data_IF_027465414367
#
_entry.id   IF_027465414367
#
_cell.length_a   1.000
_cell.length_b   1.000
_cell.length_c   1.000
_cell.angle_alpha   90.00
_cell.angle_beta   90.00
_cell.angle_gamma   90.00
#
_symmetry.space_group_name_H-M   'P 1'
#
loop_
_entity.id
_entity.type
_entity.pdbx_description
1 polymer ?
#
# COMPACT_ATOMS: atom_id res chain seq x y z
N UNK A 1 12.46 -4.87 -0.52
CA UNK A 1 12.86 -3.90 0.44
C UNK A 1 13.49 -2.70 0.04
N UNK A 2 14.12 -2.60 -0.99
CA UNK A 2 14.81 -0.98 -1.51
C UNK A 2 13.71 0.15 -1.45
N UNK A 3 12.76 -0.35 -2.50
CA UNK A 3 11.33 0.07 -2.34
C UNK A 3 10.99 0.97 -1.18
N UNK A 4 10.84 0.00 -0.25
CA UNK A 4 10.36 0.35 1.05
C UNK A 4 11.08 1.36 1.66
N UNK A 5 12.05 1.02 1.59
CA UNK A 5 13.25 2.42 2.32
C UNK A 5 13.08 3.59 1.50
N UNK A 6 13.07 3.81 0.24
CA UNK A 6 13.00 4.72 -0.49
C UNK A 6 11.99 5.67 -0.14
N UNK A 7 10.79 4.51 -0.11
CA UNK A 7 9.05 5.29 0.54
C UNK A 7 10.16 5.76 1.75
N UNK A 8 10.16 5.14 2.57
CA UNK A 8 10.51 6.06 4.14
C UNK A 8 11.43 7.28 4.29
N UNK A 9 12.16 7.27 3.23
CA UNK A 9 13.15 8.66 2.73
C UNK A 9 12.38 9.62 2.39
N UNK A 10 11.35 8.87 1.75
CA UNK A 10 10.55 10.40 0.82
C UNK A 10 9.42 10.95 1.55
N UNK A 11 9.28 10.34 2.81
CA UNK A 11 8.16 10.06 3.68
C UNK A 11 8.33 11.46 4.76
N UNK A 12 9.91 10.95 4.74
CA UNK A 12 10.65 12.20 5.73
C UNK A 12 11.16 13.16 4.92
N UNK A 13 11.60 13.38 4.04
CA UNK A 13 12.17 14.18 3.03
C UNK A 13 10.83 15.52 2.70
N UNK A 14 9.88 14.95 2.42
CA UNK A 14 8.52 15.44 1.91
C UNK A 14 7.72 16.30 2.73
N UNK A 15 7.52 15.55 4.20
CA UNK A 15 7.00 16.26 5.58
C UNK A 15 6.63 17.18 5.24
N UNK A 16 7.66 18.35 5.29
CA UNK A 16 7.49 19.97 5.39
C UNK A 16 6.43 20.37 4.05
N UNK A 17 6.89 19.70 2.67
CA UNK A 17 5.96 19.82 1.83
C UNK A 17 4.28 19.22 1.61
N UNK A 18 4.04 19.04 2.95
CA UNK A 18 2.81 18.23 2.95
C UNK A 18 2.15 17.20 2.05
N UNK A 19 3.48 16.56 1.61
CA UNK A 19 3.05 15.14 0.38
C UNK A 19 3.45 14.14 1.71
N UNK A 20 1.83 13.11 1.47
CA UNK A 20 2.00 11.75 2.03
C UNK A 20 3.15 10.82 1.34
N UNK A 21 3.52 10.07 1.40
CA UNK A 21 3.97 9.18 1.01
C UNK A 21 3.87 7.78 1.34
N UNK A 22 3.29 6.69 1.40
CA UNK A 22 3.15 5.29 1.48
C UNK A 22 3.44 4.39 0.72
N UNK A 23 3.89 2.99 0.99
CA UNK A 23 4.00 1.83 0.68
C UNK A 23 2.78 1.17 0.82
N UNK A 24 2.31 0.29 -0.29
CA UNK A 24 1.31 -0.14 -0.49
C UNK A 24 1.40 -2.17 -0.73
N UNK A 25 0.89 -2.59 0.09
CA UNK A 25 0.87 -4.22 -0.30
C UNK A 25 -0.94 -4.78 -1.18
N UNK A 26 -1.36 -4.40 -2.36
CA UNK A 26 -2.36 -4.52 -2.81
C UNK A 26 -3.04 -5.90 -2.66
N UNK A 27 -2.68 -7.00 -1.69
CA UNK A 27 -2.84 -8.59 -1.57
C UNK A 27 -2.40 -9.13 -2.88
N UNK A 28 -2.07 -10.42 -2.77
CA UNK A 28 -2.13 -11.47 -3.36
C UNK A 28 -3.17 -11.61 -4.99
N UNK A 29 -3.30 -10.28 -5.97
CA UNK A 29 -4.02 -9.85 -6.84
C UNK A 29 -3.59 -11.10 -8.11
N UNK A 30 -5.18 -11.47 -8.81
CA UNK A 30 -5.36 -12.04 -9.92
C UNK A 30 -5.08 -11.46 -11.63
N UNK A 31 -3.55 -11.31 -11.73
CA UNK A 31 -3.19 -10.48 -12.79
C UNK A 31 -1.81 -11.57 -13.78
N UNK A 32 -1.56 -11.39 -14.46
CA UNK A 32 -0.12 -11.82 -15.35
C UNK A 32 0.84 -11.83 -14.62
N UNK A 33 1.30 -11.11 -13.68
CA UNK A 33 2.20 -11.37 -12.45
C UNK A 33 2.08 -13.02 -12.11
N UNK A 34 1.04 -13.08 -11.25
CA UNK A 34 0.70 -14.30 -10.69
C UNK A 34 0.44 -15.42 -11.11
N UNK A 35 0.15 -15.44 -12.67
CA UNK A 35 0.00 -16.19 -13.64
C UNK A 35 -1.64 -17.46 -13.17
N UNK A 36 -2.55 -16.44 -13.00
CA UNK A 36 -3.63 -17.57 -12.70
C UNK A 36 -3.48 -18.19 -11.15
N UNK A 37 -2.33 -17.81 -10.11
CA UNK A 37 -2.08 -18.31 -9.09
C UNK A 37 -3.15 -17.81 -7.77
N UNK A 38 -2.80 -16.66 -7.63
CA UNK A 38 -3.95 -15.73 -7.09
C UNK A 38 -5.60 -15.46 -6.72
N UNK A 39 -6.24 -15.11 -5.87
CA UNK A 39 -7.19 -15.30 -5.73
C UNK A 39 -8.35 -14.25 -5.43
N UNK A 40 -7.40 -13.14 -4.96
CA UNK A 40 -8.26 -11.78 -5.13
C UNK A 40 -8.20 -11.04 -6.37
N UNK A 41 -9.43 -10.63 -6.92
CA UNK A 41 -9.68 -10.06 -8.55
C UNK A 41 -8.90 -8.73 -8.44
N UNK A 42 -8.27 -7.92 -9.65
CA UNK A 42 -8.14 -6.87 -9.55
C UNK A 42 -8.81 -5.98 -9.23
N UNK A 43 -9.58 -5.93 -9.56
CA UNK A 43 -11.30 -4.90 -9.44
C UNK A 43 -11.27 -4.27 -7.76
N UNK A 44 -11.30 -5.96 -7.19
CA UNK A 44 -11.37 -5.68 -5.37
C UNK A 44 -10.59 -4.82 -5.39
N UNK A 45 -8.81 -5.62 -5.46
CA UNK A 45 -7.79 -4.92 -4.86
C UNK A 45 -7.69 -3.08 -4.99
N UNK A 46 -8.06 -2.76 -6.66
CA UNK A 46 -8.65 -1.60 -7.01
C UNK A 46 -9.55 -0.41 -6.07
N UNK A 47 -10.79 -1.37 -5.74
CA UNK A 47 -11.41 -0.61 -4.81
C UNK A 47 -11.28 -0.40 -3.37
N UNK A 48 -10.13 -1.15 -2.86
CA UNK A 48 -9.63 -1.59 -1.68
C UNK A 48 -8.54 0.17 -1.69
N UNK A 49 -7.63 -0.09 -2.35
CA UNK A 49 -6.70 0.83 -3.43
C UNK A 49 -7.45 2.33 -3.26
N UNK A 50 -8.45 2.68 -3.69
CA UNK A 50 -8.96 4.22 -4.26
C UNK A 50 -9.43 4.35 -2.57
N UNK A 51 -10.05 3.92 -2.12
CA UNK A 51 -10.64 3.76 -0.36
C UNK A 51 -9.70 4.09 0.62
N UNK A 52 -8.64 3.86 -0.04
CA UNK A 52 -7.12 3.69 1.27
C UNK A 52 -7.16 5.35 0.80
N UNK A 53 -6.73 5.47 -0.63
CA UNK A 53 -6.35 6.86 -1.03
C UNK A 53 -7.03 7.65 -0.35
N UNK A 54 -8.19 7.14 -0.56
CA UNK A 54 -9.36 8.67 -0.20
C UNK A 54 -9.28 9.07 1.22
N UNK A 55 -8.92 8.43 2.12
CA UNK A 55 -8.45 8.31 3.78
C UNK A 55 -7.20 8.74 4.17
N UNK A 56 -5.98 8.91 2.69
CA UNK A 56 -4.92 9.24 3.22
C UNK A 56 -4.71 10.50 3.91
N UNK A 57 -3.90 10.92 5.06
CA UNK A 57 -3.10 12.41 5.68
C UNK A 57 -2.41 12.20 5.95
N UNK A 58 -1.58 13.41 6.96
CA UNK A 58 -0.36 13.53 7.11
C UNK A 58 -0.14 12.31 8.29
N UNK A 59 -0.76 11.39 9.28
CA UNK A 59 -0.10 11.05 9.66
C UNK A 59 -0.10 9.62 9.45
N UNK A 60 -0.48 9.47 8.01
CA UNK A 60 -0.73 8.20 6.95
C UNK A 60 0.68 7.91 6.23
N UNK A 61 1.47 8.80 6.73
CA UNK A 61 2.65 9.64 5.89
C UNK A 61 4.18 8.34 6.34
N UNK A 62 5.09 7.49 6.00
CA UNK A 62 5.95 6.60 6.03
C UNK A 62 5.03 5.65 6.65
N UNK A 63 4.04 4.89 6.29
CA UNK A 63 3.42 4.08 6.53
C UNK A 63 3.29 2.55 5.49
N UNK A 64 3.18 1.51 5.74
CA UNK A 64 3.58 0.20 4.85
C UNK A 64 2.13 -0.44 5.14
N UNK A 65 0.92 0.08 4.39
CA UNK A 65 -0.59 0.00 4.17
C UNK A 65 -0.77 -1.93 3.98
N UNK A 66 -1.50 -2.73 4.42
CA UNK A 66 -1.99 -4.09 3.35
C UNK A 66 -3.46 -4.58 3.06
N UNK A 67 -3.43 -4.52 2.06
CA UNK A 67 -4.95 -4.18 1.42
C UNK A 67 -5.53 -6.30 1.16
N UNK A 68 -4.40 -7.26 1.47
CA UNK A 68 -5.11 -8.44 1.59
C UNK A 68 -5.98 -8.65 2.50
N UNK A 69 -7.49 -9.23 1.82
CA UNK A 69 -8.47 -9.89 2.73
C UNK A 69 -8.17 -10.54 3.73
N UNK A 70 -7.42 -11.77 3.34
CA UNK A 70 -6.57 -12.76 4.22
C UNK A 70 -5.92 -12.45 5.36
N UNK A 71 -5.28 -11.15 5.46
CA UNK A 71 -3.94 -11.09 6.24
C UNK A 71 -4.83 -10.17 7.10
N UNK A 72 -5.68 -10.60 8.35
CA UNK A 72 -5.78 -9.01 9.51
C UNK A 72 -5.16 -7.93 9.90
N UNK A 73 -4.00 -7.82 9.43
CA UNK A 73 -3.41 -6.71 9.96
C UNK A 73 -3.37 -5.65 8.34
N UNK A 74 -3.77 -4.75 8.83
CA UNK A 74 -4.01 -3.30 8.14
C UNK A 74 -2.81 -2.44 7.87
N UNK A 75 -1.43 -2.18 8.59
CA UNK A 75 -0.76 -2.37 8.45
C UNK A 75 0.74 -2.93 8.92
N UNK A 76 1.42 -3.34 7.70
CA UNK A 76 2.48 -4.26 7.93
C UNK A 76 3.67 -3.71 8.53
N UNK A 77 4.55 -4.45 9.16
CA UNK A 77 5.64 -4.09 9.76
C UNK A 77 6.96 -3.72 8.48
N UNK A 78 8.04 -3.57 8.70
CA UNK A 78 8.43 -2.71 7.90
C UNK A 78 10.25 -3.83 7.37
#
# INVERSE_FOLDING_TARGET
>A
AALNMITRSLAFDLQPSGIVVVSVHPGYVDTDMTQGKATLKPEDSVMAMVSLIDKLNHESTGKFFNLDPQIPLAELPW
#
